data_IF_692464351854
#
_entry.id   IF_692464351854
#
_cell.length_a   1.000
_cell.length_b   1.000
_cell.length_c   1.000
_cell.angle_alpha   90.00
_cell.angle_beta   90.00
_cell.angle_gamma   90.00
#
_symmetry.space_group_name_H-M   'P 1'
#
loop_
_entity.id
_entity.type
_entity.pdbx_description
1 polymer ?
#
# COMPACT_ATOMS: atom_id res chain seq x y z
N UNK A 1 -30.97 -6.76 -50.48
CA UNK A 1 -32.86 -7.30 -50.86
C UNK A 1 -33.42 -6.35 -51.03
N UNK A 2 -34.38 -6.20 -51.43
CA UNK A 2 -35.26 -4.67 -52.16
C UNK A 2 -36.39 -5.30 -51.05
N UNK A 3 -36.90 -4.35 -50.51
CA UNK A 3 -37.81 -4.48 -49.76
C UNK A 3 -38.80 -5.41 -50.24
N UNK A 4 -39.52 -6.63 -49.47
CA UNK A 4 -40.53 -7.29 -49.88
C UNK A 4 -41.78 -6.59 -50.11
N UNK A 5 -42.28 -6.07 -51.01
CA UNK A 5 -44.25 -5.92 -51.54
C UNK A 5 -44.88 -7.04 -50.98
N UNK A 6 -45.48 -6.95 -50.05
CA UNK A 6 -46.76 -8.27 -49.77
C UNK A 6 -47.63 -8.15 -50.91
N UNK A 7 -48.29 -8.99 -51.10
CA UNK A 7 -49.50 -9.16 -52.23
C UNK A 7 -50.59 -10.51 -51.71
N UNK A 8 -51.74 -10.16 -51.68
CA UNK A 8 -52.83 -11.32 -51.40
C UNK A 8 -52.24 -12.79 -52.10
N UNK A 9 -51.72 -13.80 -50.97
CA UNK A 9 -51.01 -14.99 -51.64
C UNK A 9 -49.94 -14.85 -51.17
N UNK A 10 -48.93 -14.10 -51.08
CA UNK A 10 -47.24 -14.04 -50.72
C UNK A 10 -47.09 -15.05 -49.48
N UNK A 11 -45.94 -16.01 -49.77
CA UNK A 11 -45.57 -16.77 -48.44
C UNK A 11 -44.80 -15.80 -47.65
N UNK A 12 -44.71 -16.15 -46.44
CA UNK A 12 -43.74 -15.30 -45.84
C UNK A 12 -42.48 -16.45 -45.77
N UNK A 13 -41.17 -15.89 -45.40
CA UNK A 13 -40.41 -16.85 -45.67
C UNK A 13 -39.88 -16.42 -43.86
N UNK A 14 -38.57 -17.85 -44.17
CA UNK A 14 -37.80 -17.69 -42.27
C UNK A 14 -36.92 -16.43 -42.31
N UNK A 15 -36.32 -15.98 -43.99
CA UNK A 15 -35.43 -15.46 -44.31
C UNK A 15 -36.11 -13.83 -44.09
N UNK A 16 -37.01 -13.28 -44.45
CA UNK A 16 -38.00 -12.45 -44.03
C UNK A 16 -38.39 -12.12 -42.24
N UNK A 17 -38.91 -13.03 -41.76
CA UNK A 17 -39.14 -13.00 -40.53
C UNK A 17 -37.63 -12.84 -39.85
N UNK A 18 -36.65 -13.32 -40.03
CA UNK A 18 -35.08 -12.82 -39.71
C UNK A 18 -34.80 -11.65 -39.89
N UNK A 19 -34.79 -11.07 -41.09
CA UNK A 19 -34.63 -9.55 -40.94
C UNK A 19 -35.27 -8.93 -40.45
N UNK A 20 -36.74 -9.21 -40.21
CA UNK A 20 -37.56 -8.19 -39.34
C UNK A 20 -37.14 -8.36 -37.92
N UNK A 21 -36.91 -9.20 -37.29
CA UNK A 21 -36.53 -9.96 -35.86
C UNK A 21 -34.88 -8.97 -35.17
N UNK A 22 -34.56 -8.51 -36.33
CA UNK A 22 -33.14 -8.00 -36.71
C UNK A 22 -32.85 -6.68 -36.96
N UNK A 23 -34.09 -5.44 -36.40
CA UNK A 23 -33.85 -3.80 -37.07
C UNK A 23 -32.50 -3.34 -37.33
N UNK A 24 -32.53 -2.98 -38.54
CA UNK A 24 -31.35 -2.03 -38.88
C UNK A 24 -31.40 -0.87 -39.18
N UNK A 25 -30.86 0.38 -38.40
CA UNK A 25 -31.42 1.72 -38.78
C UNK A 25 -30.27 2.63 -39.97
N UNK A 26 -30.06 1.95 -40.88
CA UNK A 26 -29.22 2.73 -41.63
C UNK A 26 -29.43 3.63 -43.31
N UNK A 27 -31.27 3.24 -42.92
CA UNK A 27 -31.44 4.36 -44.59
C UNK A 27 -31.82 3.34 -45.75
N UNK A 28 -31.00 2.07 -45.28
CA UNK A 28 -31.79 1.29 -46.88
C UNK A 28 -32.60 0.87 -47.14
N UNK A 29 -33.30 0.64 -48.38
CA UNK A 29 -34.57 0.18 -48.38
C UNK A 29 -34.71 -1.08 -48.73
N UNK A 30 -34.40 -2.17 -47.55
CA UNK A 30 -34.49 -3.52 -47.49
C UNK A 30 -35.15 -4.03 -46.45
N UNK A 31 -35.23 -5.48 -46.69
CA UNK A 31 -36.24 -6.06 -44.97
C UNK A 31 -35.43 -6.43 -43.79
N UNK A 32 -36.16 -5.60 -42.62
CA UNK A 32 -35.56 -5.29 -41.81
C UNK A 32 -34.61 -4.08 -41.68
N UNK A 33 -34.74 -3.40 -42.61
CA UNK A 33 -33.72 -2.01 -42.74
C UNK A 33 -35.03 -0.84 -42.76
N UNK A 34 -34.58 -0.08 -41.88
CA UNK A 34 -35.46 1.45 -41.66
C UNK A 34 -34.62 2.30 -42.10
N UNK A 35 -35.19 3.72 -41.99
CA UNK A 35 -34.73 5.01 -41.93
C UNK A 35 -33.76 5.92 -40.94
N UNK A 36 -33.00 5.92 -41.16
CA UNK A 36 -32.52 6.28 -40.03
C UNK A 36 -32.85 7.22 -38.72
N UNK A 37 -33.36 6.68 -37.73
CA UNK A 37 -33.13 8.47 -36.63
C UNK A 37 -33.01 9.45 -36.74
N UNK A 38 -33.82 10.41 -37.17
CA UNK A 38 -33.60 11.68 -36.81
C UNK A 38 -33.92 12.34 -35.79
N UNK A 39 -33.67 13.60 -35.48
CA UNK A 39 -34.48 14.50 -34.81
C UNK A 39 -35.37 14.66 -34.89
N UNK A 40 -36.09 14.87 -35.86
CA UNK A 40 -37.47 15.11 -35.63
C UNK A 40 -38.27 13.97 -35.00
N UNK A 41 -37.80 12.87 -35.44
CA UNK A 41 -38.36 11.26 -35.39
C UNK A 41 -38.34 11.01 -33.23
N UNK A 42 -37.80 11.49 -32.79
CA UNK A 42 -37.72 11.51 -31.66
C UNK A 42 -38.65 13.26 -30.56
N UNK A 43 -39.52 12.97 -29.69
CA UNK A 43 -40.70 13.60 -29.11
C UNK A 43 -39.67 14.83 -28.16
N UNK A 44 -40.25 15.93 -28.73
CA UNK A 44 -40.03 17.37 -27.57
C UNK A 44 -41.05 17.02 -26.15
N UNK A 45 -41.70 16.36 -26.00
CA UNK A 45 -42.59 16.31 -24.95
C UNK A 45 -41.71 15.61 -23.40
N UNK A 46 -42.01 16.16 -22.64
CA UNK A 46 -41.89 15.72 -21.05
C UNK A 46 -41.56 14.06 -20.92
N UNK A 47 -40.35 13.28 -20.34
CA UNK A 47 -40.33 12.11 -19.58
C UNK A 47 -40.07 11.53 -21.23
N UNK A 48 -39.49 12.23 -22.69
CA UNK A 48 -38.66 11.54 -23.47
C UNK A 48 -37.56 12.23 -23.86
N UNK A 49 -36.90 11.45 -24.37
CA UNK A 49 -35.41 11.08 -24.82
C UNK A 49 -34.53 12.27 -25.13
N UNK A 50 -35.44 13.46 -25.77
CA UNK A 50 -34.89 15.11 -25.96
C UNK A 50 -34.75 15.85 -25.07
N UNK A 51 -35.64 15.93 -24.02
CA UNK A 51 -35.72 16.87 -23.02
C UNK A 51 -35.08 16.38 -21.65
N UNK A 52 -35.24 15.11 -21.20
CA UNK A 52 -33.96 14.20 -20.83
C UNK A 52 -32.66 14.37 -20.98
N UNK A 53 -32.44 14.39 -22.30
CA UNK A 53 -31.05 14.54 -22.61
C UNK A 53 -30.40 15.82 -22.42
N UNK A 54 -31.48 16.46 -22.68
CA UNK A 54 -31.23 18.42 -22.41
C UNK A 54 -31.11 18.53 -20.95
N UNK A 55 -31.95 18.22 -20.41
CA UNK A 55 -32.08 18.38 -18.74
C UNK A 55 -30.27 17.60 -18.12
N UNK A 56 -30.04 16.08 -18.39
CA UNK A 56 -28.45 15.87 -18.33
C UNK A 56 -27.62 16.40 -18.76
N UNK A 57 -27.62 16.93 -19.82
CA UNK A 57 -26.45 17.82 -20.56
C UNK A 57 -26.30 19.12 -20.57
N UNK A 58 -27.25 19.74 -19.89
CA UNK A 58 -27.59 21.30 -19.59
C UNK A 58 -27.60 21.27 -17.88
N UNK A 59 -27.18 20.08 -17.04
CA UNK A 59 -26.99 20.26 -15.45
C UNK A 59 -25.78 21.16 -15.28
N UNK A 60 -25.88 21.96 -14.69
CA UNK A 60 -24.54 22.91 -13.66
C UNK A 60 -24.15 23.96 -15.21
N UNK A 61 -24.95 23.61 -15.91
CA UNK A 61 -24.35 24.70 -17.38
C UNK A 61 -24.71 26.09 -16.73
N UNK A 62 -23.53 26.75 -17.49
CA UNK A 62 -23.26 28.36 -17.26
C UNK A 62 -23.64 29.01 -18.33
N UNK A 63 -24.47 30.35 -18.46
CA UNK A 63 -24.70 31.12 -18.85
C UNK A 63 -24.66 32.57 -18.79
N UNK A 64 -24.17 33.45 -19.86
CA UNK A 64 -24.11 34.39 -19.77
C UNK A 64 -25.36 35.36 -18.80
N UNK A 65 -25.22 36.28 -17.73
CA UNK A 65 -25.91 37.20 -17.36
C UNK A 65 -26.25 38.22 -17.64
N UNK A 66 -26.30 39.37 -17.19
CA UNK A 66 -26.68 41.29 -17.59
C UNK A 66 -25.53 41.87 -17.04
N UNK A 67 -25.16 42.59 -17.34
CA UNK A 67 -23.37 42.99 -16.82
C UNK A 67 -22.33 42.16 -16.19
N UNK A 68 -22.32 41.91 -15.29
CA UNK A 68 -20.79 41.67 -14.44
C UNK A 68 -21.39 40.53 -13.90
N UNK A 69 -22.02 39.62 -14.46
CA UNK A 69 -23.25 38.49 -13.79
C UNK A 69 -23.48 37.55 -14.47
N UNK A 70 -23.16 36.04 -14.29
CA UNK A 70 -23.19 34.63 -14.80
C UNK A 70 -24.69 33.77 -14.44
N UNK A 71 -25.57 33.23 -14.98
CA UNK A 71 -26.26 32.67 -14.53
C UNK A 71 -25.99 30.71 -14.63
N UNK A 72 -26.35 29.78 -13.66
CA UNK A 72 -26.41 28.81 -13.48
C UNK A 72 -27.10 27.89 -13.32
N UNK A 73 -27.35 26.63 -13.92
CA UNK A 73 -28.83 25.66 -13.83
C UNK A 73 -28.16 24.59 -12.59
N UNK A 74 -29.32 24.49 -11.77
CA UNK A 74 -29.02 23.68 -10.57
C UNK A 74 -28.76 22.29 -11.08
N UNK A 75 -28.38 21.00 -9.91
CA UNK A 75 -27.40 19.99 -10.19
C UNK A 75 -27.41 18.99 -8.92
N UNK A 76 -26.56 18.28 -8.83
CA UNK A 76 -25.87 17.89 -7.56
C UNK A 76 -24.38 17.47 -8.01
N UNK A 77 -23.65 17.61 -6.79
CA UNK A 77 -22.19 17.42 -7.31
C UNK A 77 -21.81 16.14 -5.95
N UNK A 78 -20.91 15.19 -6.21
CA UNK A 78 -20.57 14.21 -4.30
C UNK A 78 -18.67 14.89 -4.45
N UNK A 79 -19.08 15.39 -3.19
CA UNK A 79 -17.83 16.34 -2.75
C UNK A 79 -17.05 15.38 -2.31
N UNK A 80 -15.39 15.80 -2.22
CA UNK A 80 -14.38 14.85 -1.61
C UNK A 80 -14.61 14.10 -0.48
N UNK A 81 -15.65 14.07 0.74
CA UNK A 81 -16.00 13.81 1.83
C UNK A 81 -16.87 12.50 1.57
N UNK A 82 -17.14 11.99 -0.30
CA UNK A 82 -18.66 11.62 -0.48
C UNK A 82 -19.74 11.68 0.04
N UNK A 83 -20.19 12.73 0.53
CA UNK A 83 -21.50 13.91 0.42
C UNK A 83 -22.34 14.07 -0.73
N UNK A 84 -23.28 13.84 -1.00
CA UNK A 84 -23.95 14.72 -1.98
C UNK A 84 -24.49 16.07 -2.25
N UNK A 85 -23.85 17.28 -2.32
CA UNK A 85 -24.48 18.67 -2.08
C UNK A 85 -25.33 19.10 -3.57
N UNK A 86 -26.59 19.42 -3.15
CA UNK A 86 -27.77 19.83 -4.14
C UNK A 86 -27.24 21.28 -4.14
N UNK A 87 -27.14 21.42 -5.47
CA UNK A 87 -26.82 23.30 -5.98
C UNK A 87 -28.19 23.70 -6.69
N UNK A 88 -29.13 24.51 -5.99
CA UNK A 88 -29.69 25.37 -6.79
C UNK A 88 -29.48 26.44 -7.55
N UNK A 89 -30.37 26.51 -8.60
CA UNK A 89 -30.07 27.51 -9.90
C UNK A 89 -29.58 28.85 -9.32
N UNK A 90 -28.85 29.80 -9.55
CA UNK A 90 -28.64 31.00 -9.42
C UNK A 90 -27.80 31.74 -10.36
N UNK A 91 -27.21 32.50 -9.35
CA UNK A 91 -26.79 33.47 -10.17
C UNK A 91 -25.12 34.30 -9.70
N UNK A 92 -24.31 34.26 -9.83
CA UNK A 92 -22.66 34.71 -9.45
C UNK A 92 -22.47 36.18 -9.82
N UNK A 93 -21.54 36.64 -9.29
CA UNK A 93 -20.99 38.13 -9.87
C UNK A 93 -19.47 37.86 -9.96
N UNK A 94 -18.94 38.49 -11.28
CA UNK A 94 -17.88 38.41 -12.26
C UNK A 94 -16.85 39.47 -11.53
N UNK A 95 -15.73 39.28 -11.12
CA UNK A 95 -14.73 40.94 -11.41
C UNK A 95 -14.55 41.17 -12.41
N UNK A 96 -14.59 42.92 -13.20
CA UNK A 96 -14.45 43.16 -14.05
C UNK A 96 -13.14 42.88 -14.93
N UNK A 97 -13.11 43.02 -16.09
CA UNK A 97 -11.95 43.22 -16.76
C UNK A 97 -10.48 42.08 -16.00
N UNK A 98 -11.51 40.92 -16.47
CA UNK A 98 -10.74 40.08 -15.58
C UNK A 98 -10.99 38.59 -16.66
N UNK A 99 -10.48 37.44 -16.62
CA UNK A 99 -10.72 36.21 -16.96
C UNK A 99 -11.16 35.50 -15.70
N UNK A 100 -12.74 34.83 -15.43
CA UNK A 100 -13.32 34.40 -14.41
C UNK A 100 -13.46 32.72 -14.40
N UNK A 101 -12.87 31.92 -13.62
CA UNK A 101 -13.19 30.70 -13.54
C UNK A 101 -14.31 30.67 -12.45
N UNK A 102 -15.54 29.87 -13.02
CA UNK A 102 -16.78 29.52 -12.09
C UNK A 102 -16.61 27.77 -11.80
N UNK A 103 -16.60 27.56 -10.63
CA UNK A 103 -16.36 26.62 -10.01
C UNK A 103 -17.31 26.04 -8.79
N UNK A 104 -17.60 25.08 -8.32
CA UNK A 104 -17.83 24.45 -7.29
C UNK A 104 -16.83 23.69 -6.18
N UNK A 105 -17.00 25.02 -5.19
CA UNK A 105 -15.59 24.23 -3.73
C UNK A 105 -15.68 23.22 -3.28
N UNK A 106 -15.05 22.85 -2.36
CA UNK A 106 -14.95 21.62 -1.56
C UNK A 106 -16.15 21.83 -0.60
N UNK A 107 -16.71 22.95 -0.40
CA UNK A 107 -18.28 22.74 0.33
C UNK A 107 -18.97 22.58 -0.38
N UNK A 108 -19.42 22.60 -1.59
CA UNK A 108 -20.51 22.22 -2.34
C UNK A 108 -21.25 23.44 -2.63
N UNK A 109 -20.02 24.77 -2.95
CA UNK A 109 -20.73 25.92 -3.27
C UNK A 109 -20.20 26.36 -4.79
N UNK A 110 -20.99 26.94 -4.95
CA UNK A 110 -20.78 27.65 -6.59
C UNK A 110 -20.03 28.90 -6.26
N UNK A 111 -18.77 29.11 -6.22
CA UNK A 111 -18.10 30.81 -6.24
C UNK A 111 -17.45 30.73 -7.78
N UNK A 112 -16.80 32.25 -7.88
CA UNK A 112 -16.28 32.05 -8.87
C UNK A 112 -14.61 33.40 -8.54
N UNK A 113 -13.63 33.20 -9.41
CA UNK A 113 -12.40 33.65 -8.66
C UNK A 113 -11.07 33.52 -10.42
N UNK A 114 -10.70 34.83 -10.10
CA UNK A 114 -9.77 35.26 -11.20
C UNK A 114 -8.69 34.37 -11.45
N UNK A 115 -7.91 33.71 -10.53
CA UNK A 115 -7.17 32.57 -10.38
C UNK A 115 -8.00 30.97 -10.38
N UNK A 116 -7.01 30.16 -11.24
CA UNK A 116 -8.00 28.72 -11.49
C UNK A 116 -7.64 27.94 -9.89
N UNK A 117 -9.12 27.43 -9.95
CA UNK A 117 -8.57 26.47 -8.33
C UNK A 117 -8.01 25.09 -8.63
N UNK A 118 -6.88 24.86 -7.76
CA UNK A 118 -6.25 23.76 -7.69
C UNK A 118 -7.10 22.51 -7.52
N UNK A 119 -7.80 22.66 -6.71
CA UNK A 119 -9.27 21.41 -6.38
C UNK A 119 -10.54 21.84 -5.97
N UNK A 120 -11.20 21.88 -7.29
CA UNK A 120 -12.51 21.78 -7.72
C UNK A 120 -13.50 21.68 -8.98
N UNK A 121 -14.33 21.77 -8.84
CA UNK A 121 -15.44 21.01 -10.02
C UNK A 121 -15.41 22.80 -10.58
N UNK A 122 -14.18 22.30 -11.72
CA UNK A 122 -14.89 23.72 -12.97
C UNK A 122 -15.89 23.25 -13.57
N UNK A 123 -16.44 24.63 -13.74
CA UNK A 123 -18.27 24.99 -14.47
C UNK A 123 -17.68 25.56 -15.80
N UNK A 124 -17.01 26.64 -16.04
CA UNK A 124 -16.98 27.58 -16.74
C UNK A 124 -15.84 28.47 -16.72
N UNK A 125 -15.21 29.13 -17.88
CA UNK A 125 -14.15 30.47 -17.76
C UNK A 125 -15.42 31.34 -18.47
N UNK A 126 -15.19 32.49 -18.01
CA UNK A 126 -15.85 33.83 -18.60
C UNK A 126 -14.72 35.04 -18.54
N UNK A 127 -14.63 35.79 -19.95
CA UNK A 127 -13.76 37.21 -19.87
C UNK A 127 -15.05 38.16 -19.55
N UNK A 128 -14.38 39.16 -18.78
CA UNK A 128 -14.83 40.53 -19.02
C UNK A 128 -14.52 41.40 -19.31
N UNK A 129 -14.98 42.43 -20.00
CA UNK A 129 -14.18 44.02 -20.11
C UNK A 129 -15.19 45.19 -20.38
N UNK A 130 -15.00 45.89 -19.40
CA UNK A 130 -15.55 47.40 -19.53
C UNK A 130 -17.40 47.25 -18.69
N UNK A 131 -17.14 46.53 -17.51
CA UNK A 131 -18.00 46.12 -16.88
C UNK A 131 -19.43 45.31 -18.12
N UNK A 132 -19.00 44.31 -18.58
CA UNK A 132 -20.33 43.19 -19.18
C UNK A 132 -18.95 42.08 -19.63
N UNK A 133 -19.52 40.91 -19.42
CA UNK A 133 -19.50 39.64 -19.99
C UNK A 133 -18.89 39.91 -22.06
N UNK A 134 -17.06 39.92 -21.87
CA UNK A 134 -17.17 39.58 -23.65
C UNK A 134 -16.47 38.34 -24.29
N UNK A 135 -17.14 38.20 -25.06
CA UNK A 135 -16.71 36.72 -25.81
C UNK A 135 -18.15 35.71 -25.17
N UNK A 136 -17.56 34.74 -25.64
CA UNK A 136 -18.37 33.19 -25.60
C UNK A 136 -18.09 32.68 -23.80
N UNK A 137 -19.15 32.33 -23.09
CA UNK A 137 -18.83 31.40 -21.65
C UNK A 137 -18.24 30.11 -22.37
N UNK A 138 -17.34 29.65 -21.88
CA UNK A 138 -16.24 28.91 -21.87
C UNK A 138 -16.54 27.39 -20.72
N UNK A 139 -17.47 26.75 -21.98
CA UNK A 139 -18.14 25.43 -20.92
C UNK A 139 -16.83 24.72 -20.22
N UNK A 140 -16.19 24.58 -19.20
CA UNK A 140 -15.12 23.52 -18.90
C UNK A 140 -15.84 22.52 -17.85
N UNK A 141 -17.31 22.10 -18.11
CA UNK A 141 -17.81 21.06 -17.04
C UNK A 141 -16.89 19.62 -17.99
N UNK A 142 -16.83 18.62 -16.98
CA UNK A 142 -15.82 17.53 -17.84
C UNK A 142 -17.29 16.57 -18.36
N UNK A 143 -17.22 16.72 -19.52
CA UNK A 143 -18.36 16.11 -20.35
C UNK A 143 -18.93 14.78 -20.49
N UNK A 144 -18.05 13.78 -19.60
CA UNK A 144 -18.44 12.49 -19.66
C UNK A 144 -17.78 12.48 -17.95
N UNK A 145 -18.58 12.31 -17.08
CA UNK A 145 -18.26 11.75 -15.59
C UNK A 145 -17.57 10.47 -15.50
N UNK A 146 -16.37 9.53 -16.00
CA UNK A 146 -15.68 8.87 -15.61
C UNK A 146 -15.32 8.76 -14.04
N UNK A 147 -16.38 8.57 -13.28
CA UNK A 147 -15.82 9.11 -11.92
C UNK A 147 -15.38 7.52 -11.49
N UNK A 148 -13.91 7.45 -11.68
CA UNK A 148 -13.40 5.96 -10.77
C UNK A 148 -13.95 5.55 -10.19
N UNK A 149 -14.77 4.33 -9.65
CA UNK A 149 -14.72 3.73 -8.65
C UNK A 149 -13.89 3.59 -7.61
N UNK A 150 -14.09 3.80 -6.56
CA UNK A 150 -12.97 4.17 -5.85
C UNK A 150 -12.31 2.77 -5.83
N UNK A 151 -12.70 1.72 -5.89
CA UNK A 151 -12.56 0.30 -6.56
C UNK A 151 -11.67 0.34 -7.45
N UNK A 152 -11.52 0.97 -8.79
CA UNK A 152 -11.02 1.08 -10.01
C UNK A 152 -9.51 1.96 -9.11
N UNK A 153 -9.22 2.81 -8.57
CA UNK A 153 -8.62 3.22 -8.23
C UNK A 153 -7.53 2.03 -7.51
N UNK A 154 -7.80 1.27 -6.79
CA UNK A 154 -7.11 -0.31 -6.54
C UNK A 154 -7.00 -0.61 -8.08
N UNK A 155 -6.99 -0.58 -9.19
CA UNK A 155 -6.61 -1.22 -10.45
C UNK A 155 -5.27 -0.55 -11.00
N UNK A 156 -5.48 0.84 -10.52
CA UNK A 156 -3.44 1.36 -10.87
C UNK A 156 -2.48 1.84 -9.60
N UNK A 157 -3.07 0.97 -8.32
CA UNK A 157 -1.93 0.64 -7.77
C UNK A 157 -2.39 1.65 -6.77
N UNK A 158 -2.91 2.43 -6.53
CA UNK A 158 -3.70 3.32 -5.58
C UNK A 158 -4.14 2.38 -4.45
N UNK A 159 -3.66 2.66 -2.88
CA UNK A 159 -4.70 1.84 -1.85
C UNK A 159 -5.68 1.72 -2.09
N UNK A 160 -6.53 2.85 -2.33
CA UNK A 160 -7.90 3.54 -2.43
C UNK A 160 -7.70 4.70 -0.94
N UNK A 161 -7.06 5.33 -0.45
CA UNK A 161 -6.36 5.75 0.18
C UNK A 161 -5.67 7.45 -0.16
N UNK A 162 -6.15 8.21 -1.52
CA UNK A 162 -5.09 9.11 -1.88
C UNK A 162 -5.14 10.17 -1.41
N UNK A 163 -5.86 10.13 -0.07
CA UNK A 163 -6.20 11.56 0.72
C UNK A 163 -5.39 11.12 2.53
N UNK A 164 -5.65 11.66 3.39
CA UNK A 164 -5.05 11.99 4.33
C UNK A 164 -5.06 10.90 4.75
N UNK A 165 -4.16 10.06 5.35
CA UNK A 165 -4.33 8.88 6.50
C UNK A 165 -4.15 9.05 7.80
N UNK A 166 -5.12 9.21 8.64
CA UNK A 166 -4.85 9.23 10.06
C UNK A 166 -5.20 8.21 11.11
N UNK A 167 -4.82 7.35 11.70
CA UNK A 167 -5.11 6.48 12.71
C UNK A 167 -4.73 6.92 13.94
N UNK A 168 -5.77 6.67 14.52
CA UNK A 168 -6.09 6.86 15.86
C UNK A 168 -6.31 5.61 16.78
N UNK A 169 -6.08 4.43 16.36
CA UNK A 169 -6.45 3.37 17.47
C UNK A 169 -5.89 2.30 16.71
N UNK A 170 -6.33 1.12 16.48
CA UNK A 170 -5.56 -0.07 16.12
C UNK A 170 -5.29 -0.37 14.29
N UNK A 171 -4.84 -1.20 13.24
CA UNK A 171 -5.19 -0.97 11.95
C UNK A 171 -3.97 -2.28 11.58
N UNK A 172 -4.37 -3.26 10.48
CA UNK A 172 -3.60 -3.95 9.75
C UNK A 172 -3.54 -3.31 8.41
N UNK A 173 -2.00 -3.35 7.96
CA UNK A 173 -1.96 -3.71 6.43
C UNK A 173 -1.36 -4.83 6.39
N UNK A 174 -1.89 -5.55 5.47
CA UNK A 174 -1.22 -6.26 4.59
C UNK A 174 -0.24 -6.41 4.11
N UNK A 175 0.85 -7.20 3.66
CA UNK A 175 2.23 -7.08 2.76
C UNK A 175 1.60 -6.12 1.01
N UNK A 176 1.99 -5.15 1.01
CA UNK A 176 1.63 -4.49 -0.24
C UNK A 176 2.41 -2.95 -0.69
N UNK A 177 2.12 -2.23 -1.79
CA UNK A 177 1.48 -0.96 -2.11
C UNK A 177 0.96 0.31 -1.06
N UNK A 178 1.00 1.02 -0.58
CA UNK A 178 -0.06 1.98 -0.13
C UNK A 178 0.29 3.27 -0.61
N UNK A 179 -0.50 4.73 -1.04
CA UNK A 179 -0.74 5.42 -1.24
C UNK A 179 -1.49 6.49 -0.59
N UNK A 180 -0.60 8.05 0.17
CA UNK A 180 -1.52 8.81 0.86
C UNK A 180 -0.76 10.22 0.91
N UNK A 181 -1.33 11.04 0.90
CA UNK A 181 -1.23 12.35 0.97
C UNK A 181 -0.53 13.00 2.28
N UNK A 182 -1.17 12.88 3.12
CA UNK A 182 -0.50 13.17 4.21
C UNK A 182 -0.65 11.17 4.70
N UNK A 183 0.38 11.04 5.70
CA UNK A 183 0.23 9.31 7.00
C UNK A 183 0.76 9.85 7.82
N UNK A 184 -0.38 9.84 9.03
CA UNK A 184 -0.30 10.11 10.73
C UNK A 184 -0.87 8.71 11.08
N UNK A 185 0.25 7.98 12.11
CA UNK A 185 -0.23 7.41 13.34
C UNK A 185 0.09 8.52 14.86
N UNK A 186 -1.03 8.24 15.19
CA UNK A 186 -1.29 9.19 16.32
C UNK A 186 -0.72 8.43 17.56
N UNK A 187 -0.40 9.11 18.68
CA UNK A 187 0.12 9.16 19.53
C UNK A 187 -1.26 7.89 20.50
N UNK A 188 -0.33 6.93 20.86
CA UNK A 188 -1.28 5.62 21.02
C UNK A 188 -1.99 5.09 20.54
N UNK A 189 -1.66 5.27 18.84
CA UNK A 189 -1.51 4.07 18.05
C UNK A 189 -1.23 3.40 17.20
N UNK A 190 -1.69 2.07 17.13
CA UNK A 190 -0.69 1.01 16.36
C UNK A 190 -1.38 0.27 15.22
N UNK A 191 -0.21 0.82 14.56
CA UNK A 191 -0.13 -0.16 13.21
C UNK A 191 0.47 -1.37 12.70
N UNK A 192 -0.20 -2.25 12.32
CA UNK A 192 0.63 -3.49 12.20
C UNK A 192 0.49 -4.32 10.88
N UNK A 193 2.02 -4.06 10.04
CA UNK A 193 2.16 -4.48 9.07
C UNK A 193 2.62 -6.32 8.98
N UNK A 194 1.87 -6.66 7.97
CA UNK A 194 2.12 -8.63 7.81
C UNK A 194 3.25 -8.26 6.66
N UNK A 195 4.31 -8.99 7.48
CA UNK A 195 5.70 -9.01 6.49
C UNK A 195 6.15 -7.99 6.06
N UNK A 196 5.90 -7.03 5.06
CA UNK A 196 6.16 -5.85 5.38
C UNK A 196 5.54 -4.71 4.24
N UNK A 197 5.66 -3.74 4.16
CA UNK A 197 4.83 -2.40 2.88
C UNK A 197 5.60 -1.40 2.82
N UNK A 198 5.51 -0.88 1.79
CA UNK A 198 6.10 0.25 1.07
C UNK A 198 4.87 1.19 1.17
N UNK A 199 5.35 2.26 1.25
CA UNK A 199 4.12 3.64 1.53
C UNK A 199 4.70 4.84 1.13
N UNK A 200 4.12 4.91 -0.21
CA UNK A 200 4.16 6.71 -0.76
C UNK A 200 3.18 7.49 -0.05
N UNK A 201 4.03 8.76 0.14
CA UNK A 201 3.53 10.03 0.76
C UNK A 201 3.69 11.35 0.31
N UNK A 202 2.59 11.75 -0.52
CA UNK A 202 2.83 12.98 -1.15
C UNK A 202 3.47 14.30 -0.68
N UNK A 203 3.01 14.11 0.45
CA UNK A 203 3.26 15.60 1.39
C UNK A 203 3.88 14.75 2.88
N UNK A 204 3.45 14.90 4.11
CA UNK A 204 4.67 15.05 5.61
C UNK A 204 3.47 13.20 6.45
N UNK A 205 5.13 12.35 6.68
CA UNK A 205 4.77 11.29 7.11
C UNK A 205 5.09 12.21 8.80
N UNK A 206 3.86 11.29 10.00
CA UNK A 206 4.14 11.62 10.87
C UNK A 206 3.79 10.50 11.74
N UNK A 207 4.95 10.03 12.78
CA UNK A 207 4.31 8.70 13.11
C UNK A 207 4.82 9.46 15.07
N UNK A 208 3.60 9.02 15.69
CA UNK A 208 3.68 9.37 17.45
C UNK A 208 2.84 8.33 17.68
N UNK A 209 2.62 7.39 17.40
CA UNK A 209 2.23 6.03 17.37
C UNK A 209 2.97 4.60 17.41
N UNK A 210 2.62 3.37 17.55
CA UNK A 210 3.27 2.08 16.93
C UNK A 210 2.79 1.43 16.01
N UNK A 211 4.27 1.53 15.10
CA UNK A 211 4.53 0.74 13.92
C UNK A 211 5.01 -0.61 14.01
N UNK A 212 4.46 -1.81 13.87
CA UNK A 212 4.58 -3.07 14.17
C UNK A 212 4.57 -3.99 12.59
N UNK A 213 6.03 -4.08 11.81
CA UNK A 213 6.29 -4.79 11.15
C UNK A 213 6.42 -6.19 11.43
N UNK A 214 5.73 -7.76 11.26
CA UNK A 214 5.63 -8.50 11.68
C UNK A 214 6.41 -9.19 10.29
N UNK A 215 7.28 -10.70 10.98
CA UNK A 215 8.31 -11.32 10.36
C UNK A 215 7.81 -11.75 9.33
N UNK A 216 8.84 -11.48 8.30
CA UNK A 216 8.40 -12.11 6.53
C UNK A 216 8.82 -12.93 6.12
N UNK A 217 9.63 -13.90 6.59
CA UNK A 217 10.24 -15.20 6.42
C UNK A 217 10.50 -16.37 7.38
N UNK A 218 10.14 -17.27 7.03
CA UNK A 218 10.33 -18.61 8.10
C UNK A 218 11.78 -19.03 8.31
N UNK A 219 11.79 -19.44 9.66
CA UNK A 219 13.10 -20.13 10.11
C UNK A 219 13.11 -21.50 9.80
N UNK A 220 13.77 -22.23 9.97
CA UNK A 220 13.75 -23.96 9.47
C UNK A 220 13.03 -24.73 10.52
N UNK A 221 12.10 -25.16 9.66
CA UNK A 221 11.22 -26.49 10.37
C UNK A 221 11.86 -27.02 11.38
N UNK A 222 10.91 -27.07 12.41
CA UNK A 222 10.85 -27.82 13.51
C UNK A 222 9.85 -29.05 13.85
N UNK A 223 10.39 -30.18 14.29
CA UNK A 223 9.54 -31.02 13.64
C UNK A 223 9.75 -32.35 15.19
N UNK A 224 8.57 -33.20 15.66
CA UNK A 224 9.05 -34.45 16.47
C UNK A 224 9.33 -35.49 15.66
N UNK A 225 10.72 -35.96 16.47
CA UNK A 225 11.05 -37.69 16.16
C UNK A 225 11.22 -38.25 17.24
N UNK A 226 10.82 -39.75 17.08
CA UNK A 226 11.64 -41.12 17.44
C UNK A 226 12.59 -41.99 16.99
N UNK A 227 13.30 -41.37 16.03
CA UNK A 227 14.75 -41.92 15.38
C UNK A 227 15.38 -42.03 15.73
N UNK A 228 16.10 -42.85 15.99
CA UNK A 228 17.59 -42.97 16.68
C UNK A 228 18.77 -42.50 16.12
N UNK A 229 19.72 -41.65 16.45
CA UNK A 229 20.29 -40.80 15.89
C UNK A 229 20.34 -39.53 15.35
N UNK A 230 20.94 -38.98 14.61
CA UNK A 230 21.14 -37.43 14.13
C UNK A 230 19.95 -36.53 13.42
N UNK A 231 19.00 -36.12 13.91
CA UNK A 231 18.36 -35.56 13.02
C UNK A 231 18.19 -33.88 13.01
N UNK A 232 17.43 -32.99 11.96
CA UNK A 232 17.64 -32.13 11.92
C UNK A 232 18.26 -30.83 10.94
N UNK A 233 18.92 -29.47 11.59
CA UNK A 233 19.68 -28.84 10.69
C UNK A 233 18.77 -28.75 9.42
N UNK A 234 17.89 -27.78 9.22
CA UNK A 234 16.88 -27.46 8.27
C UNK A 234 18.06 -26.14 7.82
N UNK A 235 17.76 -25.11 6.98
CA UNK A 235 18.01 -24.17 6.57
C UNK A 235 16.56 -23.24 7.07
N UNK A 236 16.94 -21.96 7.78
CA UNK A 236 15.91 -21.14 7.40
C UNK A 236 15.97 -20.26 5.75
N UNK A 237 14.70 -19.75 5.50
CA UNK A 237 14.27 -19.55 4.45
C UNK A 237 14.82 -17.52 3.95
N UNK A 238 15.22 -17.59 2.59
CA UNK A 238 15.88 -15.67 2.64
C UNK A 238 17.32 -15.91 2.48
N UNK A 239 17.82 -14.69 1.40
CA UNK A 239 19.37 -14.96 1.50
C UNK A 239 19.76 -14.50 2.99
N UNK A 240 20.89 -15.40 2.96
CA UNK A 240 21.54 -15.13 4.32
C UNK A 240 20.91 -15.97 5.07
N UNK A 241 19.87 -16.86 5.12
CA UNK A 241 19.02 -17.94 5.89
C UNK A 241 20.19 -18.47 7.16
N UNK A 242 20.07 -18.85 8.23
CA UNK A 242 20.88 -20.02 8.94
C UNK A 242 20.37 -20.89 8.61
N UNK A 243 21.71 -21.62 8.64
CA UNK A 243 21.84 -23.40 8.45
C UNK A 243 21.83 -24.12 9.75
N UNK A 244 22.10 -25.57 9.84
CA UNK A 244 22.38 -26.29 10.72
C UNK A 244 23.83 -25.85 11.25
N UNK A 245 24.34 -26.19 9.91
CA UNK A 245 26.17 -26.20 9.94
C UNK A 245 26.89 -24.80 9.45
N UNK A 246 26.09 -24.01 8.81
CA UNK A 246 27.03 -22.83 8.46
C UNK A 246 26.19 -21.67 8.77
N UNK A 247 26.80 -20.44 9.02
CA UNK A 247 26.35 -19.43 9.45
C UNK A 247 25.20 -18.50 8.36
N UNK A 248 24.40 -17.65 8.73
CA UNK A 248 23.82 -16.61 8.11
C UNK A 248 24.68 -15.75 7.32
N UNK A 249 25.05 -15.55 6.36
CA UNK A 249 25.95 -14.50 5.98
C UNK A 249 25.19 -13.01 5.86
N UNK A 250 25.63 -11.77 6.18
CA UNK A 250 24.81 -10.87 5.83
C UNK A 250 24.62 -10.49 3.90
N UNK A 251 23.50 -9.88 4.00
CA UNK A 251 23.10 -9.05 2.83
C UNK A 251 22.58 -7.98 3.03
N UNK A 252 22.37 -7.05 2.33
CA UNK A 252 21.95 -5.37 2.15
C UNK A 252 20.71 -5.15 1.43
N UNK A 253 19.73 -4.39 1.88
CA UNK A 253 18.46 -3.99 1.86
C UNK A 253 18.47 -3.91 0.15
N UNK A 254 19.30 -3.56 -0.44
CA UNK A 254 18.90 -3.79 -2.25
C UNK A 254 18.73 -5.29 -2.51
N UNK A 255 19.15 -6.14 -1.75
CA UNK A 255 19.32 -7.52 -2.36
C UNK A 255 17.75 -7.85 -1.92
N UNK A 256 17.31 -7.63 -0.75
CA UNK A 256 15.70 -8.05 -0.14
C UNK A 256 15.63 -6.90 0.86
N UNK A 257 13.88 -6.52 1.06
CA UNK A 257 13.47 -5.60 1.89
C UNK A 257 13.68 -6.55 2.96
N UNK A 258 13.76 -7.62 3.65
CA UNK A 258 13.00 -8.35 4.97
C UNK A 258 14.27 -9.24 5.55
N UNK A 259 13.93 -9.23 6.25
CA UNK A 259 15.40 -10.25 7.22
C UNK A 259 14.78 -11.56 6.59
N UNK A 260 15.89 -12.67 7.05
CA UNK A 260 16.14 -14.31 6.97
C UNK A 260 15.72 -15.00 7.84
N UNK A 261 15.10 -15.80 8.03
CA UNK A 261 15.23 -17.30 8.97
C UNK A 261 16.24 -17.78 9.59
N UNK A 262 16.47 -17.91 11.19
CA UNK A 262 17.45 -18.58 11.49
C UNK A 262 17.17 -20.57 11.36
N UNK A 263 18.65 -21.10 11.31
CA UNK A 263 18.43 -22.48 10.91
C UNK A 263 17.70 -23.42 12.09
N UNK A 264 16.96 -24.19 11.46
CA UNK A 264 16.75 -25.27 12.87
C UNK A 264 17.96 -25.76 13.50
N UNK A 265 17.73 -26.43 15.04
CA UNK A 265 18.30 -27.59 15.87
C UNK A 265 18.60 -28.83 15.03
N UNK A 266 19.38 -29.79 15.88
CA UNK A 266 19.52 -30.78 15.64
C UNK A 266 19.02 -32.18 17.01
N UNK A 267 18.73 -32.51 16.86
CA UNK A 267 18.27 -33.42 17.75
C UNK A 267 19.03 -34.79 17.34
N UNK A 268 19.64 -35.51 18.48
CA UNK A 268 20.32 -36.91 18.43
C UNK A 268 19.81 -37.83 19.89
N UNK A 269 19.03 -38.59 19.65
CA UNK A 269 18.07 -39.48 20.62
C UNK A 269 19.10 -41.08 20.77
N UNK A 270 18.95 -41.25 22.33
CA UNK A 270 18.87 -42.37 22.13
C UNK A 270 18.21 -43.63 21.76
N UNK A 271 18.43 -45.02 22.11
CA UNK A 271 16.70 -46.03 21.83
C UNK A 271 15.95 -45.70 22.90
N UNK A 272 14.26 -45.67 22.05
CA UNK A 272 13.51 -45.27 22.87
C UNK A 272 13.09 -43.81 23.64
N UNK A 273 13.90 -43.32 22.88
CA UNK A 273 13.45 -41.42 23.60
C UNK A 273 13.28 -40.93 22.26
N UNK A 274 12.33 -40.15 22.97
CA UNK A 274 11.83 -38.87 22.25
C UNK A 274 12.22 -37.51 22.29
N UNK A 275 11.92 -36.74 20.92
CA UNK A 275 12.57 -35.32 21.22
C UNK A 275 12.20 -34.13 20.32
N UNK A 276 12.16 -33.28 20.09
CA UNK A 276 11.78 -32.34 19.24
C UNK A 276 13.19 -31.70 18.78
N UNK A 277 13.60 -31.13 17.16
CA UNK A 277 14.22 -30.33 16.71
C UNK A 277 13.43 -29.10 16.94
N UNK A 278 14.33 -28.10 17.48
CA UNK A 278 13.59 -27.15 17.26
C UNK A 278 13.70 -26.03 15.90
N UNK A 279 12.49 -25.43 16.39
CA UNK A 279 12.28 -24.51 14.61
C UNK A 279 13.54 -23.24 15.27
N UNK A 280 14.01 -22.70 13.77
CA UNK A 280 14.49 -21.72 13.97
C UNK A 280 13.71 -20.64 13.52
N UNK A 281 14.36 -19.06 14.07
CA UNK A 281 13.52 -17.65 14.67
C UNK A 281 13.26 -17.01 12.99
N UNK A 282 11.95 -16.95 13.23
CA UNK A 282 11.60 -15.83 11.74
C UNK A 282 12.27 -14.50 11.79
N UNK A 283 12.74 -14.00 9.92
CA UNK A 283 13.21 -12.94 9.80
C UNK A 283 12.18 -11.75 10.14
N UNK A 284 12.75 -10.69 10.51
CA UNK A 284 12.06 -9.59 10.40
C UNK A 284 11.27 -9.35 9.35
N UNK A 285 10.42 -8.12 9.39
CA UNK A 285 9.40 -7.47 8.27
C UNK A 285 10.31 -6.64 7.47
N UNK A 286 9.81 -6.00 6.39
CA UNK A 286 10.02 -4.58 5.97
C UNK A 286 9.27 -3.69 5.73
N UNK A 287 9.73 -2.31 6.63
CA UNK A 287 9.00 -1.40 6.37
C UNK A 287 9.34 -0.09 5.30
N UNK A 288 8.92 0.15 4.72
CA UNK A 288 9.80 1.31 2.97
C UNK A 288 9.02 2.99 3.34
N UNK A 289 9.08 3.75 3.52
CA UNK A 289 8.08 5.06 3.29
C UNK A 289 8.73 5.78 2.43
N UNK A 290 8.63 6.69 1.65
CA UNK A 290 8.87 7.67 0.27
C UNK A 290 7.67 8.50 0.51
N UNK A 291 8.63 9.77 1.23
CA UNK A 291 7.70 10.94 1.35
C UNK A 291 8.07 12.16 0.48
N UNK A 292 7.33 12.87 0.10
CA UNK A 292 7.70 13.91 -0.95
C UNK A 292 7.84 15.40 0.31
N UNK A 293 7.75 15.23 1.01
CA UNK A 293 7.35 16.25 2.50
C UNK A 293 8.11 15.40 3.51
N UNK A 294 8.64 16.05 4.64
CA UNK A 294 9.34 15.68 5.93
C UNK A 294 8.46 14.50 6.77
N UNK A 295 9.20 13.71 7.02
CA UNK A 295 8.72 12.21 7.95
C UNK A 295 10.00 12.59 9.85
N UNK A 296 8.46 12.64 10.43
CA UNK A 296 8.61 12.76 11.50
C UNK A 296 8.25 11.73 12.37
N UNK A 297 9.45 11.37 13.70
CA UNK A 297 9.25 9.86 14.39
C UNK A 297 9.34 10.29 16.07
N UNK A 298 7.92 10.35 16.35
CA UNK A 298 8.87 10.46 18.17
C UNK A 298 7.87 9.14 18.88
N UNK A 299 7.39 8.19 17.96
CA UNK A 299 6.71 7.11 18.40
C UNK A 299 7.52 5.62 18.19
N UNK A 300 7.14 4.93 17.30
CA UNK A 300 8.11 3.38 17.73
C UNK A 300 7.86 2.86 16.57
N UNK A 301 9.14 2.47 16.01
CA UNK A 301 8.79 1.35 14.55
C UNK A 301 9.58 -0.03 15.19
N UNK A 302 9.00 -0.97 15.30
CA UNK A 302 9.20 -2.48 15.01
C UNK A 302 9.43 -3.44 13.93
N UNK A 303 10.60 -3.67 13.60
CA UNK A 303 11.04 -4.65 12.67
C UNK A 303 12.06 -5.59 13.02
N UNK A 304 12.16 -6.42 14.21
CA UNK A 304 12.79 -7.36 15.11
C UNK A 304 12.74 -8.28 14.07
N UNK A 305 13.93 -9.35 14.78
CA UNK A 305 13.87 -11.09 14.35
C UNK A 305 13.28 -11.77 15.16
N UNK A 306 12.38 -13.16 15.26
CA UNK A 306 11.86 -13.52 16.19
C UNK A 306 12.96 -14.39 16.92
N UNK A 307 12.56 -14.97 17.44
CA UNK A 307 13.66 -16.24 18.71
C UNK A 307 13.29 -17.45 17.93
N UNK A 308 15.08 -18.02 18.31
CA UNK A 308 14.63 -19.40 17.65
C UNK A 308 14.17 -20.67 19.08
N UNK A 309 13.81 -21.62 18.51
CA UNK A 309 12.89 -22.27 19.26
C UNK A 309 14.21 -23.66 20.41
N UNK A 310 13.40 -23.43 21.76
CA UNK A 310 14.45 -24.27 22.73
C UNK A 310 14.64 -25.89 22.55
N UNK A 311 15.77 -26.51 22.18
CA UNK A 311 15.30 -28.12 22.10
C UNK A 311 14.37 -28.84 23.37
N UNK A 312 14.27 -29.44 22.83
CA UNK A 312 13.59 -30.44 23.95
C UNK A 312 13.49 -31.75 23.87
N UNK A 313 13.66 -32.48 24.86
CA UNK A 313 13.73 -34.16 24.88
C UNK A 313 12.32 -34.23 26.01
N UNK A 314 11.42 -35.11 25.44
CA UNK A 314 10.24 -35.36 26.20
C UNK A 314 10.70 -36.95 26.86
N UNK A 315 10.97 -37.52 26.66
CA UNK A 315 11.53 -39.00 27.31
C UNK A 315 12.83 -39.42 26.60
N UNK A 316 12.95 -40.10 27.83
CA UNK A 316 14.32 -40.67 28.03
C UNK A 316 15.38 -40.30 27.54
N UNK A 317 16.95 -40.34 26.68
CA UNK A 317 18.07 -39.63 26.82
C UNK A 317 18.42 -39.02 25.78
N UNK A 318 19.17 -38.39 25.38
CA UNK A 318 19.33 -37.67 24.55
C UNK A 318 20.46 -36.41 24.54
N UNK A 319 20.36 -35.54 23.25
CA UNK A 319 20.87 -33.85 23.01
C UNK A 319 19.96 -33.55 22.14
N UNK A 320 19.16 -32.32 22.19
CA UNK A 320 18.55 -31.54 21.26
C UNK A 320 19.10 -30.03 21.53
N UNK A 321 19.35 -29.71 20.59
CA UNK A 321 20.08 -28.41 20.20
C UNK A 321 18.90 -27.40 19.95
N UNK A 322 19.32 -25.93 20.44
CA UNK A 322 18.55 -24.79 19.98
C UNK A 322 18.31 -24.51 18.55
N UNK A 323 17.24 -23.87 18.26
CA UNK A 323 17.15 -23.13 16.89
C UNK A 323 17.76 -22.23 17.05
N UNK A 324 18.54 -21.42 15.38
CA UNK A 324 19.27 -19.70 15.47
C UNK A 324 17.70 -18.92 15.61
N UNK A 325 18.45 -17.70 16.41
CA UNK A 325 17.44 -16.49 16.31
C UNK A 325 17.47 -16.21 14.51
N UNK A 326 15.79 -15.69 14.55
CA UNK A 326 16.13 -14.82 12.76
C UNK A 326 16.58 -13.32 13.12
N UNK A 327 17.24 -13.04 11.67
CA UNK A 327 18.10 -11.75 11.42
C UNK A 327 16.75 -10.73 11.81
N UNK A 328 17.39 -9.19 12.24
CA UNK A 328 16.33 -8.21 11.76
C UNK A 328 16.28 -7.50 10.79
N UNK A 329 15.57 -6.79 10.48
CA UNK A 329 14.37 -6.67 9.29
C UNK A 329 14.63 -4.99 8.66
N UNK A 330 13.72 -4.34 7.50
CA UNK A 330 14.36 -3.17 7.45
C UNK A 330 13.49 -2.02 8.23
N UNK A 331 13.96 -0.85 7.86
CA UNK A 331 13.37 0.70 8.19
C UNK A 331 14.10 1.44 7.44
N UNK A 332 13.50 1.84 5.93
CA UNK A 332 14.15 2.56 5.01
C UNK A 332 13.11 3.90 4.79
N UNK A 333 13.31 5.18 5.10
CA UNK A 333 13.08 5.97 4.89
C UNK A 333 13.70 6.84 4.23
N UNK A 334 13.00 7.75 3.58
CA UNK A 334 13.58 8.21 2.07
C UNK A 334 12.15 9.78 1.78
N UNK A 335 12.68 10.74 2.22
CA UNK A 335 12.08 11.67 2.27
C UNK A 335 12.80 13.06 1.09
N UNK A 336 12.32 13.99 0.56
CA UNK A 336 12.39 15.04 -0.42
C UNK A 336 13.09 16.71 0.16
N UNK A 337 12.91 15.93 1.80
CA UNK A 337 12.59 17.37 2.49
C UNK A 337 13.77 17.35 3.52
N UNK A 338 13.19 16.06 4.56
CA UNK A 338 14.10 16.06 5.83
C UNK A 338 13.60 14.68 6.40
N UNK A 339 14.58 14.06 7.43
CA UNK A 339 14.18 12.65 8.22
C UNK A 339 14.53 13.39 9.73
N UNK A 340 13.28 13.36 10.76
CA UNK A 340 13.48 13.66 12.15
C UNK A 340 13.47 12.42 13.03
N UNK A 341 14.07 11.83 13.25
CA UNK A 341 13.57 11.19 14.44
C UNK A 341 14.07 11.43 16.07
N UNK A 342 13.40 11.85 16.84
CA UNK A 342 13.11 12.76 17.97
C UNK A 342 13.71 11.52 18.97
N UNK A 343 14.08 12.34 19.99
CA UNK A 343 14.76 12.04 21.19
C UNK A 343 14.13 10.82 22.11
N UNK A 344 12.48 10.99 21.93
CA UNK A 344 11.53 9.67 22.50
C UNK A 344 11.30 8.67 21.44
N UNK A 345 11.52 8.75 20.44
CA UNK A 345 11.30 7.73 19.57
C UNK A 345 12.31 6.43 19.09
N UNK A 346 11.89 5.51 19.15
CA UNK A 346 12.48 4.11 19.32
C UNK A 346 12.55 3.15 17.42
N UNK A 347 13.51 3.24 16.85
CA UNK A 347 13.46 2.37 15.93
C UNK A 347 14.07 0.88 15.92
N UNK A 348 13.33 -0.25 16.30
CA UNK A 348 14.22 -1.17 17.07
C UNK A 348 14.10 -2.36 15.54
N UNK A 349 15.16 -2.69 15.24
CA UNK A 349 15.59 -3.53 14.16
C UNK A 349 16.53 -5.09 14.50
N UNK A 350 16.43 -5.22 15.66
CA UNK A 350 17.50 -6.03 16.19
C UNK A 350 17.20 -7.93 16.17
N UNK A 351 18.19 -8.33 16.03
CA UNK A 351 18.16 -10.07 15.28
C UNK A 351 17.49 -10.56 16.86
N UNK A 352 16.89 -11.81 16.57
CA UNK A 352 16.46 -12.81 17.39
C UNK A 352 17.30 -13.40 18.24
N UNK A 353 16.93 -14.42 19.33
CA UNK A 353 18.16 -14.42 19.95
C UNK A 353 17.88 -16.22 19.80
N UNK A 354 19.05 -16.97 19.96
CA UNK A 354 18.86 -18.47 19.69
C UNK A 354 17.79 -19.08 20.67
N UNK A 355 17.80 -20.35 20.58
CA UNK A 355 16.83 -21.11 21.58
C UNK A 355 18.27 -21.91 22.46
N UNK A 356 17.55 -22.54 23.55
CA UNK A 356 18.76 -23.00 24.27
C UNK A 356 18.97 -24.43 24.23
N UNK A 357 20.13 -25.39 24.14
CA UNK A 357 19.65 -26.62 24.20
C UNK A 357 19.47 -27.26 25.68
N UNK A 358 18.86 -28.60 25.37
CA UNK A 358 19.03 -29.53 26.19
C UNK A 358 19.02 -30.82 26.02
N UNK A 359 19.23 -31.82 27.07
CA UNK A 359 19.55 -32.89 27.06
C UNK A 359 21.39 -33.03 27.42
N UNK A 360 22.11 -33.96 27.55
CA UNK A 360 23.20 -34.50 28.45
C UNK A 360 24.55 -33.58 27.24
N UNK A 361 24.06 -33.31 26.31
CA UNK A 361 25.49 -32.49 25.47
C UNK A 361 24.86 -31.57 24.15
N UNK A 362 23.79 -30.95 24.27
CA UNK A 362 22.99 -30.27 23.62
C UNK A 362 24.01 -28.39 23.08
N UNK A 363 24.68 -27.76 21.76
CA UNK A 363 24.55 -26.53 21.36
C UNK A 363 23.28 -26.15 21.51
N UNK A 364 23.70 -24.88 22.05
CA UNK A 364 22.56 -23.68 21.78
C UNK A 364 22.37 -23.17 20.59
N UNK A 365 21.57 -22.81 19.57
CA UNK A 365 21.34 -22.12 18.79
C UNK A 365 21.50 -20.74 18.89
N UNK A 366 22.42 -20.36 17.55
CA UNK A 366 22.93 -18.78 17.69
C UNK A 366 22.25 -17.96 17.25
N UNK A 367 22.71 -16.45 18.02
CA UNK A 367 22.10 -15.33 17.59
C UNK A 367 21.61 -14.73 16.43
N UNK A 368 20.18 -14.14 15.68
CA UNK A 368 20.17 -13.68 14.35
C UNK A 368 20.84 -12.55 14.29
N UNK A 369 21.27 -12.00 13.04
CA UNK A 369 22.14 -10.42 12.99
C UNK A 369 21.18 -9.49 13.20
N UNK A 370 21.55 -8.30 13.60
CA UNK A 370 20.75 -7.28 13.63
C UNK A 370 20.49 -6.50 12.38
N UNK A 371 19.22 -6.15 11.88
CA UNK A 371 18.68 -5.71 11.02
C UNK A 371 19.40 -4.09 10.30
N UNK A 372 18.43 -3.69 9.53
CA UNK A 372 19.12 -1.71 8.83
C UNK A 372 18.26 -1.08 8.99
N UNK A 373 18.86 -0.06 9.19
CA UNK A 373 17.50 1.04 8.99
C UNK A 373 18.62 2.60 8.49
N UNK A 374 18.53 2.69 7.33
CA UNK A 374 18.30 3.13 5.73
C UNK A 374 17.43 4.51 6.00
N UNK A 375 18.37 5.98 6.00
CA UNK A 375 17.46 7.02 5.93
C UNK A 375 18.47 7.78 4.92
N UNK A 376 17.31 8.20 3.81
CA UNK A 376 18.02 9.19 2.71
C UNK A 376 17.18 10.41 2.57
N UNK A 377 17.55 11.24 2.69
CA UNK A 377 16.87 12.46 2.86
C UNK A 377 17.88 13.65 2.43
N UNK A 378 17.76 15.40 2.51
CA UNK A 378 18.78 16.18 2.28
C UNK A 378 19.26 16.66 3.84
N UNK A 379 18.51 16.34 4.89
CA UNK A 379 18.68 16.64 5.95
C UNK A 379 18.04 15.23 6.70
N UNK A 380 18.88 14.77 7.64
CA UNK A 380 18.65 13.43 8.34
C UNK A 380 19.22 13.68 9.68
N UNK A 381 18.05 14.00 10.54
CA UNK A 381 18.12 14.49 12.46
C UNK A 381 17.85 13.14 13.45
N UNK A 382 19.14 12.30 13.75
CA UNK A 382 18.39 11.12 14.91
C UNK A 382 18.83 11.32 16.12
N UNK A 383 19.52 12.71 16.14
CA UNK A 383 20.18 13.33 17.77
C UNK A 383 19.10 12.78 18.74
N UNK A 384 19.92 12.24 19.52
CA UNK A 384 19.17 11.86 21.18
C UNK A 384 17.96 10.46 20.94
N UNK A 385 17.69 10.06 19.54
CA UNK A 385 17.05 8.96 19.45
C UNK A 385 17.50 7.63 19.75
N UNK A 386 16.91 6.89 20.19
CA UNK A 386 17.36 5.29 20.22
C UNK A 386 16.78 4.23 19.14
N UNK A 387 18.34 4.10 18.53
CA UNK A 387 18.22 3.23 17.16
C UNK A 387 18.99 1.97 17.58
N UNK A 388 17.74 0.65 17.49
CA UNK A 388 18.01 -0.64 18.23
C UNK A 388 18.81 -1.54 16.83
N UNK A 389 20.20 -1.53 16.92
CA UNK A 389 20.65 -2.88 15.45
C UNK A 389 21.35 -4.10 16.35
N UNK A 390 20.63 -4.05 17.68
CA UNK A 390 21.61 -5.04 18.37
C UNK A 390 21.73 -6.37 17.55
N UNK A 391 22.63 -7.52 17.65
CA UNK A 391 22.23 -8.99 17.10
C UNK A 391 21.48 -9.24 18.37
N UNK A 392 20.94 -10.79 17.75
CA UNK A 392 20.43 -11.42 19.14
C UNK A 392 21.55 -12.61 20.16
N UNK A 393 21.20 -12.67 21.14
CA UNK A 393 21.73 -13.58 21.53
C UNK A 393 21.92 -14.65 21.46
N UNK A 394 22.94 -15.68 21.72
CA UNK A 394 23.13 -16.87 21.90
C UNK A 394 22.22 -17.61 22.53
N UNK A 395 21.35 -18.55 22.75
CA UNK A 395 20.74 -19.49 23.52
C UNK A 395 22.07 -20.01 24.75
N UNK A 396 21.43 -20.96 25.65
CA UNK A 396 22.65 -21.21 26.61
C UNK A 396 22.71 -23.14 26.33
N UNK A 397 23.84 -23.50 26.09
CA UNK A 397 24.47 -24.64 25.79
C UNK A 397 24.44 -26.14 27.50
N UNK A 398 24.32 -27.17 27.04
CA UNK A 398 24.23 -28.19 27.87
C UNK A 398 25.62 -28.75 27.72
N UNK A 399 26.18 -28.83 25.87
CA UNK A 399 27.05 -29.49 25.85
C UNK A 399 27.97 -29.21 24.14
N UNK A 400 28.20 -30.12 23.59
CA UNK A 400 28.60 -30.23 22.14
C UNK A 400 28.14 -31.48 21.36
N UNK A 401 27.58 -32.25 22.07
CA UNK A 401 27.46 -33.11 20.88
C UNK A 401 27.02 -33.52 20.00
N UNK A 402 25.64 -32.00 19.88
CA UNK A 402 25.31 -31.85 18.13
C UNK A 402 25.52 -30.27 18.41
N UNK A 403 25.02 -30.13 17.10
CA UNK A 403 25.04 -28.75 16.43
C UNK A 403 24.35 -27.87 17.10
N UNK A 404 24.21 -26.65 16.95
CA UNK A 404 23.04 -26.07 16.84
C UNK A 404 22.82 -24.93 15.85
N UNK A 405 21.28 -24.81 15.67
CA UNK A 405 20.81 -23.91 14.45
C UNK A 405 21.64 -22.24 14.52
N UNK A 406 22.33 -22.27 13.63
CA UNK A 406 22.60 -20.75 13.05
C UNK A 406 21.62 -19.67 12.72
N UNK A 407 21.83 -18.45 13.63
CA UNK A 407 20.90 -17.44 13.16
C UNK A 407 21.23 -16.78 11.71
N UNK A 408 19.77 -15.81 11.23
CA UNK A 408 19.78 -15.55 9.90
C UNK A 408 20.72 -14.46 10.05
N UNK A 409 21.19 -13.98 8.83
CA UNK A 409 21.80 -12.55 8.60
C UNK A 409 21.06 -11.77 7.81
N UNK A 410 21.45 -10.24 8.36
CA UNK A 410 20.43 -9.23 7.21
C UNK A 410 21.43 -8.16 8.12
N UNK A 411 22.35 -7.28 7.24
CA UNK A 411 22.78 -6.02 7.78
C UNK A 411 24.20 -6.59 8.56
N UNK A 412 23.70 -7.17 9.66
CA UNK A 412 24.84 -8.22 10.36
C UNK A 412 24.84 -9.51 10.05
N UNK A 413 25.52 -10.46 9.72
CA UNK A 413 26.01 -12.15 10.24
C UNK A 413 25.10 -12.76 11.45
N UNK A 414 24.82 -13.71 11.21
CA UNK A 414 24.07 -14.54 12.05
C UNK A 414 24.85 -15.11 13.16
N UNK A 415 24.84 -15.37 14.15
CA UNK A 415 25.98 -16.37 14.80
C UNK A 415 25.91 -17.82 15.31
N UNK A 416 26.68 -18.17 15.13
CA UNK A 416 27.01 -19.71 16.03
C UNK A 416 27.29 -20.09 17.10
N UNK A 417 26.62 -20.49 18.35
CA UNK A 417 27.56 -20.94 19.39
C UNK A 417 28.52 -22.15 18.98
N UNK A 418 29.79 -21.09 20.18
CA UNK A 418 30.97 -21.56 19.80
C UNK A 418 31.69 -21.43 18.72
N UNK A 419 31.39 -20.84 18.08
CA UNK A 419 31.97 -20.99 16.23
C UNK A 419 32.33 -19.26 16.22
N UNK A 420 31.11 -18.63 15.93
CA UNK A 420 31.34 -17.06 15.28
C UNK A 420 30.09 -16.54 16.03
N UNK A 421 30.14 -15.15 17.02
CA UNK A 421 29.38 -14.53 17.22
C UNK A 421 28.13 -13.68 16.18
N UNK A 422 27.01 -13.44 16.57
CA UNK A 422 26.05 -12.41 15.87
C UNK A 422 26.69 -11.41 15.79
N UNK A 423 26.28 -10.49 14.56
CA UNK A 423 26.94 -9.13 14.74
C UNK A 423 25.34 -8.17 14.43
N UNK A 424 25.98 -7.23 15.04
CA UNK A 424 24.63 -5.88 15.34
C UNK A 424 24.78 -5.47 13.07
N UNK A 425 23.52 -4.57 13.20
CA UNK A 425 23.21 -4.07 11.94
C UNK A 425 23.62 -2.73 11.57
N UNK A 426 22.88 -2.16 10.71
CA UNK A 426 23.62 -1.02 10.29
C UNK A 426 22.57 0.27 10.14
N UNK A 427 23.19 1.27 10.34
CA UNK A 427 22.26 2.54 10.23
C UNK A 427 22.92 2.86 8.91
N UNK A 428 22.27 3.63 7.76
CA UNK A 428 22.79 3.96 6.43
C UNK A 428 22.29 5.64 6.73
N UNK A 429 22.96 6.23 6.48
CA UNK A 429 22.57 7.90 6.36
C UNK A 429 23.36 8.55 5.24
N UNK A 430 22.00 8.41 4.43
CA UNK A 430 22.44 9.44 2.91
C UNK A 430 21.73 10.77 2.83
N UNK A 431 22.56 11.63 2.66
CA UNK A 431 22.44 13.08 2.45
C UNK A 431 22.40 13.26 0.91
N UNK A 432 21.44 13.82 0.40
CA UNK A 432 21.82 14.59 -0.89
C UNK A 432 21.16 16.20 -1.23
N UNK A 433 21.28 17.08 -2.29
CA UNK A 433 21.11 17.91 -2.77
C UNK A 433 19.88 18.30 -3.45
N UNK A 434 18.63 18.09 -3.23
CA UNK A 434 17.55 18.39 -4.31
C UNK A 434 17.68 19.35 -5.30
N UNK A 435 17.73 18.82 -6.45
CA UNK A 435 17.86 19.66 -7.88
C UNK A 435 16.41 19.46 -8.33
N UNK A 436 16.00 20.36 -7.78
CA UNK A 436 14.26 20.98 -8.53
C UNK A 436 14.78 21.58 -9.95
#
# INVERSE_FOLDING_TARGET
>A
MTKTTFVNGTTVTADFLNAINNPSFDGTDFDGHFAKITNDDLSDAAGQIKPEWTTFRDTLKVSAGTGLTASYTGGAVTLPNGTIAAIAPGTIALTDNATNFLYINSSGTVTAATARPLLALLLAQITTVGGAISGAVVDLRPRFIVSPRQEAIRSFGGSGGEGDYTLSGTATFDQGEYYFQNFTIQAGATLTIAGGAHIYVARNCSIAGTINVSTAVNGGAGFGTNVPGTVGGLSGAGPGGGSGSGIGSAYNYVLARHGSGGGSGFCSLGSSSVGLVANGGRGGGGLIIECGGSISITGFINAKGGNGGDGTISSGSGSSSGGGGGSGGLVLLRSLTSITIFATATVDVRGGNGGNGNGTSARAGGGGGGGQVVLISPSNNTTGSTILLFSGTDGTETGTAVGGGSGGGFGGSGGQKGVILATSGQLILRSFIPVG
#
